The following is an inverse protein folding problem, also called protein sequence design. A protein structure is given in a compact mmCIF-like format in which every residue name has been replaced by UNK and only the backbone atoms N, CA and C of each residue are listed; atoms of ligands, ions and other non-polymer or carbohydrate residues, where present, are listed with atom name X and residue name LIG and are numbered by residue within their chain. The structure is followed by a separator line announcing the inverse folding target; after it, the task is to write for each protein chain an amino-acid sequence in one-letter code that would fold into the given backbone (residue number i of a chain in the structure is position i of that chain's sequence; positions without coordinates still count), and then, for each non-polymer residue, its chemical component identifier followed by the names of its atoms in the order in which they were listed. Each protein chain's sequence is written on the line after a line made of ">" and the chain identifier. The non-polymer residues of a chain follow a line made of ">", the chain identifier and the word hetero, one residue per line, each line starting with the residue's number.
data_IF_613417090659
#
_entry.id   IF_613417090659
#
_cell.length_a   1.000
_cell.length_b   1.000
_cell.length_c   1.000
_cell.angle_alpha   90.00
_cell.angle_beta   90.00
_cell.angle_gamma   90.00
#
_symmetry.space_group_name_H-M   'P 1'
#
loop_
_entity.id
_entity.type
_entity.pdbx_description
1 polymer ?
#
# COMPACT_ATOMS: atom_id res chain seq x y z
N UNK A 1 2.47 19.08 4.42
CA UNK A 1 3.14 17.11 4.51
C UNK A 1 2.04 16.79 3.19
N UNK A 2 2.39 15.76 2.72
CA UNK A 2 2.35 15.26 1.89
C UNK A 2 1.91 13.41 2.50
N UNK A 3 0.49 12.90 2.16
CA UNK A 3 0.56 11.21 2.41
C UNK A 3 0.99 10.59 0.97
N UNK A 4 1.96 9.91 1.12
CA UNK A 4 2.93 9.11 0.63
C UNK A 4 2.41 7.45 0.80
N UNK A 5 2.43 6.98 2.04
CA UNK A 5 2.13 5.63 2.02
C UNK A 5 0.79 5.34 2.85
N UNK A 6 0.14 4.82 3.30
CA UNK A 6 -0.89 3.72 4.48
C UNK A 6 0.15 2.51 4.36
N UNK A 7 0.48 2.40 6.07
CA UNK A 7 0.97 0.71 6.28
C UNK A 7 -0.19 0.38 7.56
N UNK A 8 0.19 -0.99 7.41
CA UNK A 8 -0.75 -2.12 8.18
C UNK A 8 -0.30 -3.27 8.11
N UNK A 9 -0.51 -4.01 9.32
CA UNK A 9 -0.22 -5.66 9.01
C UNK A 9 -1.25 -6.22 8.91
N UNK A 10 -0.97 -7.38 8.33
CA UNK A 10 -2.02 -8.88 8.24
C UNK A 10 -1.41 -9.71 9.38
N UNK A 11 -1.83 -10.62 10.04
CA UNK A 11 -1.47 -11.56 10.84
C UNK A 11 -1.19 -12.39 10.19
N UNK A 12 -1.44 -12.81 8.93
CA UNK A 12 -0.24 -13.72 8.00
C UNK A 12 -1.06 -13.38 6.31
N UNK A 13 -0.02 -13.29 5.85
CA UNK A 13 0.15 -13.09 4.38
C UNK A 13 0.57 -11.57 4.41
N UNK A 14 0.84 -10.73 3.08
CA UNK A 14 1.03 -9.36 3.05
C UNK A 14 0.69 -8.56 1.42
N UNK A 15 -0.57 -9.50 1.05
CA UNK A 15 -1.11 -9.35 0.20
C UNK A 15 -2.47 -8.53 0.44
N UNK A 16 -3.17 -7.57 -0.55
CA UNK A 16 -4.42 -6.57 -0.37
C UNK A 16 -5.30 -7.58 0.27
N UNK A 17 -6.21 -7.64 1.36
CA UNK A 17 -7.41 -8.24 1.31
C UNK A 17 -8.57 -7.42 0.25
N UNK A 18 -9.59 -7.97 -0.08
CA UNK A 18 -11.14 -7.31 -0.69
C UNK A 18 -11.27 -6.16 0.01
N UNK A 19 -11.26 -5.69 1.71
CA UNK A 19 -11.21 -4.75 1.97
C UNK A 19 -10.10 -3.61 1.82
N UNK A 20 -8.77 -3.69 1.32
CA UNK A 20 -7.67 -3.46 1.34
C UNK A 20 -8.07 -2.54 -0.29
N UNK A 21 -8.08 -3.38 -1.11
CA UNK A 21 -8.72 -2.94 -2.32
C UNK A 21 -9.51 -2.27 -2.66
N UNK A 22 -10.98 -2.06 -2.01
CA UNK A 22 -11.87 -1.02 -1.88
C UNK A 22 -11.46 0.09 -1.31
N UNK A 23 -11.14 0.33 -0.13
CA UNK A 23 -10.42 1.50 0.79
C UNK A 23 -9.20 2.31 -0.33
N UNK A 24 -8.25 1.13 -1.15
CA UNK A 24 -7.54 1.68 -2.57
C UNK A 24 -8.05 2.53 -3.03
N UNK A 25 -9.05 2.17 -3.90
CA UNK A 25 -9.60 2.65 -5.20
C UNK A 25 -10.58 3.61 -4.77
N UNK A 26 -11.24 3.62 -3.23
CA UNK A 26 -12.27 4.95 -3.04
C UNK A 26 -11.05 5.88 -2.66
N UNK A 27 -9.96 5.65 -2.37
CA UNK A 27 -8.98 6.79 -2.18
C UNK A 27 -8.28 7.61 -3.44
N UNK A 28 -8.33 6.67 -3.98
CA UNK A 28 -7.88 7.01 -6.04
C UNK A 28 -8.61 7.55 -6.39
N UNK A 29 -10.26 7.07 -6.34
CA UNK A 29 -11.09 7.43 -7.05
C UNK A 29 -12.10 9.11 -6.14
N UNK A 30 -11.21 9.67 -4.81
CA UNK A 30 -11.72 10.74 -4.42
C UNK A 30 -11.34 11.96 -5.26
N UNK A 31 -10.74 11.75 -6.44
CA UNK A 31 -10.39 13.00 -7.24
C UNK A 31 -9.37 14.00 -6.07
N UNK A 32 -8.80 13.79 -5.12
CA UNK A 32 -8.03 14.40 -3.82
C UNK A 32 -6.52 13.95 -4.57
N UNK A 33 -5.47 14.71 -5.72
CA UNK A 33 -4.42 14.96 -6.00
C UNK A 33 -3.38 14.60 -4.99
N UNK A 34 -3.49 14.89 -3.43
CA UNK A 34 -2.90 13.81 -2.33
C UNK A 34 -2.75 12.35 -2.75
N UNK A 35 -3.80 11.74 -2.90
CA UNK A 35 -4.31 10.28 -2.71
C UNK A 35 -3.86 9.54 -4.34
N UNK A 36 -3.39 10.28 -5.25
CA UNK A 36 -3.07 9.67 -6.92
C UNK A 36 -2.46 8.74 -6.63
N UNK A 37 -1.26 8.84 -5.98
CA UNK A 37 0.07 7.77 -6.03
C UNK A 37 0.28 7.24 -4.22
N UNK A 38 -0.78 6.90 -3.61
CA UNK A 38 -0.39 6.52 -2.32
C UNK A 38 0.06 5.02 -2.51
N UNK A 39 1.42 4.48 -1.81
CA UNK A 39 1.55 3.53 -1.85
C UNK A 39 0.81 2.65 -0.24
N UNK A 40 0.32 1.67 -0.94
CA UNK A 40 -0.13 0.61 0.23
C UNK A 40 0.82 -0.20 0.40
N UNK A 41 1.30 -0.41 2.02
CA UNK A 41 2.11 -0.91 2.63
C UNK A 41 1.48 -2.21 3.64
N UNK A 42 2.12 -3.02 3.22
CA UNK A 42 1.27 -4.68 3.41
C UNK A 42 2.55 -5.64 4.58
N UNK A 43 2.63 -5.86 5.86
CA UNK A 43 3.14 -6.38 6.36
C UNK A 43 3.38 -7.82 6.91
N UNK A 44 3.68 -8.81 6.60
CA UNK A 44 3.36 -10.12 7.23
C UNK A 44 3.43 -10.26 8.62
N UNK A 45 2.73 -10.04 9.50
CA UNK A 45 3.09 -9.92 11.02
C UNK A 45 4.25 -11.17 11.64
N UNK A 46 3.81 -12.22 11.28
CA UNK A 46 4.74 -13.40 11.29
C UNK A 46 5.88 -13.66 10.54
N UNK A 47 6.22 -13.52 9.00
CA UNK A 47 7.12 -13.46 9.01
C UNK A 47 8.40 -12.12 8.47
N UNK A 48 7.26 -10.89 9.19
CA UNK A 48 8.35 -9.72 8.57
C UNK A 48 8.18 -9.44 7.47
N UNK A 49 7.58 -10.28 6.39
CA UNK A 49 8.18 -10.04 5.07
C UNK A 49 7.02 -8.89 4.22
N UNK A 50 7.48 -7.77 3.84
CA UNK A 50 6.82 -6.41 3.69
C UNK A 50 6.46 -6.70 2.10
N UNK A 51 5.63 -6.20 1.59
CA UNK A 51 5.36 -5.64 0.35
C UNK A 51 4.61 -4.24 -0.05
N UNK A 52 4.66 -3.43 -0.96
CA UNK A 52 3.74 -2.60 -1.71
C UNK A 52 3.04 -2.40 -2.78
N UNK A 53 1.81 -1.82 -2.95
CA UNK A 53 0.76 -2.00 -3.62
C UNK A 53 0.29 -0.32 -4.17
N UNK A 54 0.09 -0.45 -5.39
CA UNK A 54 -0.18 1.19 -6.02
C UNK A 54 -1.57 0.71 -7.06
N UNK A 55 -2.45 1.48 -7.11
CA UNK A 55 -3.07 1.55 -7.92
C UNK A 55 -2.63 2.35 -9.40
N UNK A 56 -2.21 1.82 -10.64
CA UNK A 56 -1.71 2.68 -12.16
C UNK A 56 -2.63 2.05 -13.32
N UNK A 57 -3.07 2.91 -13.83
CA UNK A 57 -4.20 2.74 -15.02
C UNK A 57 -5.11 1.86 -14.57
N UNK A 58 -6.06 2.23 -13.39
CA UNK A 58 -7.29 1.00 -12.76
C UNK A 58 -6.80 -0.23 -12.41
N UNK A 59 -5.43 -0.24 -12.39
CA UNK A 59 -4.77 -1.74 -11.74
C UNK A 59 -4.07 -2.08 -10.67
N UNK A 60 -4.49 -3.07 -9.98
CA UNK A 60 -3.35 -2.97 -8.76
C UNK A 60 -2.36 -3.72 -8.98
N UNK A 61 -0.80 -2.63 -9.25
CA UNK A 61 0.71 -3.16 -9.16
C UNK A 61 1.10 -3.47 -8.05
N UNK A 62 1.91 -4.22 -7.85
CA UNK A 62 2.57 -4.65 -6.77
C UNK A 62 4.43 -3.87 -6.66
N UNK A 63 4.91 -3.36 -6.02
CA UNK A 63 5.79 -2.58 -6.23
C UNK A 63 7.00 -2.88 -5.06
N UNK A 64 8.40 -3.25 -5.62
CA UNK A 64 9.24 -3.39 -4.50
C UNK A 64 9.46 -2.10 -3.43
N UNK A 65 9.87 -2.70 -2.22
CA UNK A 65 10.24 -1.87 -0.92
C UNK A 65 11.20 -1.92 -0.73
N UNK A 66 12.07 -1.42 -0.25
CA UNK A 66 13.66 -1.35 -0.13
C UNK A 66 13.87 -0.70 1.06
N UNK A 67 13.86 -1.48 1.85
CA UNK A 67 14.85 -0.64 3.10
C UNK A 67 15.75 -0.67 3.80
N UNK A 68 16.03 0.93 3.36
CA UNK A 68 17.25 1.54 3.97
C UNK A 68 17.60 1.82 5.25
N UNK A 69 18.27 1.47 6.06
CA UNK A 69 18.92 1.71 7.39
C UNK A 69 19.57 3.35 7.15
N UNK A 70 19.11 4.28 7.38
CA UNK A 70 19.48 5.72 7.87
C UNK A 70 20.08 5.55 8.96
N UNK A 71 21.70 5.43 8.78
CA UNK A 71 22.37 5.71 10.10
C UNK A 71 22.40 6.89 10.38
#
# INVERSE_FOLDING_TARGET
>A
MKLVSIFHSHPSGNHPSGVDITNMSRLQESGLKSFQFIIWTIMDSETKDLNGFMILEDEIVQIEVIIKNSK
#
